data_IF_315980401453
#
_entry.id   IF_315980401453
#
_cell.length_a   1.000
_cell.length_b   1.000
_cell.length_c   1.000
_cell.angle_alpha   90.00
_cell.angle_beta   90.00
_cell.angle_gamma   90.00
#
_symmetry.space_group_name_H-M   'P 1'
#
loop_
_entity.id
_entity.type
_entity.pdbx_description
1 polymer ?
#
# COMPACT_ATOMS: atom_id res chain seq x y z
N UNK A 1 -18.10 10.98 12.28
CA UNK A 1 -16.60 10.34 12.12
C UNK A 1 -15.66 11.30 11.93
N UNK A 2 -14.10 10.94 12.19
CA UNK A 2 -13.34 11.96 12.07
C UNK A 2 -12.26 10.84 11.11
N UNK A 3 -12.50 10.86 9.91
CA UNK A 3 -11.86 10.18 9.07
C UNK A 3 -10.66 10.58 8.49
N UNK A 4 -9.72 9.92 8.39
CA UNK A 4 -8.24 10.94 7.97
C UNK A 4 -7.33 9.66 7.10
N UNK A 5 -6.45 9.60 6.38
CA UNK A 5 -5.87 8.95 5.71
C UNK A 5 -4.18 9.05 5.52
N UNK A 6 -3.82 7.87 5.46
CA UNK A 6 -2.03 7.67 5.81
C UNK A 6 -1.87 6.48 4.59
N UNK A 7 -0.74 6.95 3.60
CA UNK A 7 -0.32 6.19 2.65
C UNK A 7 1.01 5.36 3.48
N UNK A 8 1.20 4.18 3.13
CA UNK A 8 1.94 2.93 4.09
C UNK A 8 2.69 2.21 3.52
N UNK A 9 3.63 1.72 3.05
CA UNK A 9 4.14 0.22 2.91
C UNK A 9 3.08 -0.87 4.84
N UNK A 10 3.16 -1.79 3.62
CA UNK A 10 2.98 -3.31 5.63
C UNK A 10 3.81 -3.77 5.38
N UNK A 11 4.91 -3.47 6.22
CA UNK A 11 5.97 -4.38 6.68
C UNK A 11 5.50 -6.00 7.09
N UNK A 12 4.62 -6.10 7.63
CA UNK A 12 4.15 -7.53 8.23
C UNK A 12 2.73 -7.35 8.76
N UNK A 13 2.09 -8.57 8.35
CA UNK A 13 0.47 -8.28 8.84
C UNK A 13 0.52 -9.80 9.71
N UNK A 14 -0.13 -9.71 11.34
CA UNK A 14 -0.14 -10.92 12.20
C UNK A 14 -1.26 -11.18 12.42
N UNK A 15 -1.81 -11.89 11.59
CA UNK A 15 -3.59 -12.62 12.06
C UNK A 15 -3.68 -12.87 13.12
N UNK A 16 -2.89 -13.45 14.46
CA UNK A 16 -3.13 -14.13 15.52
C UNK A 16 -3.23 -13.29 16.33
N UNK A 17 -2.55 -12.26 16.55
CA UNK A 17 -2.58 -10.87 17.42
C UNK A 17 -3.63 -9.77 16.93
N UNK A 18 -3.85 -9.94 14.98
CA UNK A 18 -4.71 -8.76 14.56
C UNK A 18 -3.90 -7.46 14.51
N UNK A 19 -2.73 -7.77 13.97
CA UNK A 19 -1.88 -6.60 13.94
C UNK A 19 -1.05 -6.33 12.63
N UNK A 20 -1.17 -4.46 12.56
CA UNK A 20 0.00 -4.75 10.88
C UNK A 20 1.36 -3.90 11.33
N UNK A 21 2.09 -4.20 10.44
CA UNK A 21 2.94 -2.84 11.16
C UNK A 21 3.61 -2.22 9.87
N UNK A 22 3.17 -1.09 9.80
CA UNK A 22 3.18 0.22 8.58
C UNK A 22 4.76 0.78 8.75
N UNK A 23 4.67 0.83 7.87
CA UNK A 23 6.12 2.09 7.21
C UNK A 23 5.41 3.48 6.67
N UNK A 24 5.01 4.53 7.57
CA UNK A 24 4.41 5.42 7.08
C UNK A 24 5.34 6.07 5.51
N UNK A 25 4.52 6.47 4.68
CA UNK A 25 5.02 7.25 3.16
C UNK A 25 4.21 8.60 2.73
N UNK A 26 5.10 9.35 1.87
CA UNK A 26 4.24 10.47 1.29
C UNK A 26 4.62 9.91 -0.41
N UNK A 27 3.46 10.62 -0.95
CA UNK A 27 3.04 10.13 -2.31
C UNK A 27 3.06 11.76 -2.47
N UNK A 28 4.15 12.18 -4.06
CA UNK A 28 4.63 13.58 -3.93
C UNK A 28 4.07 13.37 -5.67
N UNK A 29 3.76 14.30 -6.27
CA UNK A 29 3.24 14.48 -7.81
C UNK A 29 3.99 15.53 -8.62
N UNK A 30 4.09 15.35 -9.70
CA UNK A 30 4.89 16.77 -10.29
C UNK A 30 5.98 17.49 -9.83
N UNK A 31 5.97 18.82 -10.03
CA UNK A 31 7.35 19.89 -9.24
C UNK A 31 7.61 19.13 -7.85
N UNK A 32 6.86 19.05 -7.39
CA UNK A 32 6.76 18.54 -5.69
C UNK A 32 7.78 17.44 -5.98
N UNK A 33 6.90 16.08 -6.40
CA UNK A 33 7.70 14.95 -6.43
C UNK A 33 9.28 15.09 -7.55
N UNK A 34 9.34 16.22 -8.21
CA UNK A 34 10.72 16.57 -8.79
C UNK A 34 11.79 16.64 -7.65
N UNK A 35 11.38 18.09 -7.11
CA UNK A 35 12.07 18.74 -6.01
C UNK A 35 12.49 17.86 -4.68
N UNK A 36 11.73 16.87 -4.48
CA UNK A 36 12.21 16.11 -3.49
C UNK A 36 13.14 15.03 -3.91
N UNK A 37 12.63 14.37 -5.13
CA UNK A 37 13.88 13.37 -5.89
C UNK A 37 15.50 13.82 -5.72
N UNK A 38 15.48 15.00 -6.04
CA UNK A 38 16.57 15.84 -6.31
C UNK A 38 16.98 16.14 -5.10
N UNK A 39 16.18 16.16 -3.97
CA UNK A 39 16.49 16.40 -2.62
C UNK A 39 17.16 15.38 -1.69
N UNK A 40 16.41 14.05 -1.99
CA UNK A 40 16.66 13.25 -1.31
C UNK A 40 17.91 12.62 -2.19
N UNK A 41 18.66 13.22 -3.39
CA UNK A 41 19.55 12.42 -4.07
C UNK A 41 19.35 11.30 -5.04
N UNK A 42 17.54 10.52 -4.93
CA UNK A 42 17.62 9.97 -6.01
C UNK A 42 18.03 10.39 -7.29
N UNK A 43 17.99 11.33 -7.99
CA UNK A 43 18.46 12.27 -9.31
C UNK A 43 19.43 13.05 -9.15
N UNK A 44 20.06 13.70 -9.93
CA UNK A 44 21.02 14.74 -9.99
C UNK A 44 20.45 15.58 -10.05
N UNK A 45 20.75 16.67 -9.30
CA UNK A 45 20.13 18.49 -9.23
C UNK A 45 19.90 19.05 -10.70
N UNK A 46 20.12 18.47 -11.70
CA UNK A 46 19.39 19.15 -13.22
C UNK A 46 18.92 17.73 -14.00
N UNK A 47 18.63 16.63 -13.31
CA UNK A 47 18.01 15.23 -13.08
C UNK A 47 16.21 15.13 -13.54
N UNK A 48 16.07 14.60 -13.74
CA UNK A 48 14.45 14.39 -14.37
C UNK A 48 13.61 13.30 -13.92
N UNK A 49 12.61 13.20 -13.31
CA UNK A 49 12.04 12.27 -12.95
C UNK A 49 11.45 11.13 -13.96
N UNK A 50 11.61 9.74 -14.04
CA UNK A 50 10.63 8.65 -15.17
C UNK A 50 9.18 8.58 -15.10
N UNK A 51 8.68 9.27 -14.33
CA UNK A 51 7.45 9.30 -14.18
C UNK A 51 6.76 10.39 -13.39
N UNK A 52 5.82 10.88 -13.38
CA UNK A 52 4.90 12.12 -12.13
C UNK A 52 4.65 12.00 -10.80
N UNK A 53 5.20 11.05 -10.47
CA UNK A 53 5.25 10.67 -8.83
C UNK A 53 6.53 10.26 -8.39
N UNK A 54 6.65 10.82 -7.10
CA UNK A 54 7.59 9.61 -5.93
C UNK A 54 6.93 9.72 -4.74
N UNK A 55 7.77 8.11 -4.25
CA UNK A 55 6.95 8.07 -3.11
C UNK A 55 8.46 8.70 -2.19
N UNK A 56 8.39 9.38 -1.06
CA UNK A 56 9.40 9.80 0.16
C UNK A 56 9.05 8.98 0.94
N UNK A 57 9.55 8.61 1.47
CA UNK A 57 10.00 7.39 2.98
C UNK A 57 11.12 7.91 3.35
N UNK A 58 10.88 8.75 4.15
CA UNK A 58 12.29 9.21 5.29
C UNK A 58 11.89 8.81 6.54
N UNK A 59 11.18 8.46 7.03
CA UNK A 59 11.14 8.11 8.47
C UNK A 59 10.71 6.55 8.34
N UNK A 60 11.79 6.46 9.65
CA UNK A 60 12.58 4.87 9.48
C UNK A 60 11.36 4.34 10.80
N UNK A 61 10.58 4.99 11.47
CA UNK A 61 9.71 4.59 12.44
C UNK A 61 8.32 3.48 11.93
N UNK A 62 8.59 2.58 12.08
CA UNK A 62 7.22 1.41 12.24
C UNK A 62 6.91 1.97 13.11
N UNK A 63 5.52 1.46 12.49
CA UNK A 63 4.00 1.81 13.25
C UNK A 63 2.95 0.74 13.68
N UNK A 64 3.24 -0.08 14.50
CA UNK A 64 1.82 -1.16 15.01
C UNK A 64 0.52 -0.56 15.14
N UNK A 65 -0.09 -1.16 14.46
CA UNK A 65 -1.15 -1.00 14.40
C UNK A 65 -2.68 -1.94 14.77
N UNK A 66 -3.25 -1.96 15.61
CA UNK A 66 -4.33 -3.27 15.79
C UNK A 66 -5.09 -3.10 14.40
N UNK A 67 -5.90 -4.12 14.49
CA UNK A 67 -7.13 -4.50 13.04
C UNK A 67 -8.35 -5.00 13.93
N UNK A 68 -9.50 -4.81 13.14
CA UNK A 68 -10.84 -5.48 13.29
C UNK A 68 -10.67 -6.48 12.61
N UNK A 69 -11.10 -7.81 13.60
CA UNK A 69 -11.04 -8.87 13.12
C UNK A 69 -12.09 -9.21 11.61
N UNK A 70 -13.46 -8.12 11.36
CA UNK A 70 -14.09 -7.48 10.51
C UNK A 70 -13.61 -6.82 9.16
N UNK A 71 -12.56 -6.20 9.37
CA UNK A 71 -11.99 -5.38 8.32
C UNK A 71 -11.28 -6.60 7.04
N UNK A 72 -11.80 -6.03 5.82
CA UNK A 72 -11.39 -6.57 5.01
C UNK A 72 -10.57 -5.35 3.61
N UNK A 73 -9.37 -6.37 3.94
CA UNK A 73 -8.39 -5.00 2.82
C UNK A 73 -8.73 -5.38 2.01
N UNK A 74 -8.68 -4.56 0.62
CA UNK A 74 -9.13 -4.64 -0.89
C UNK A 74 -7.70 -4.08 -1.64
N UNK A 75 -7.52 -4.87 -2.33
CA UNK A 75 -6.45 -5.57 -3.31
C UNK A 75 -6.94 -5.05 -4.65
N UNK A 76 -5.52 -4.12 -5.10
CA UNK A 76 -5.83 -4.01 -7.01
C UNK A 76 -5.36 -5.19 -8.11
N UNK A 77 -6.79 -5.40 -8.35
CA UNK A 77 -6.55 -7.24 -8.81
C UNK A 77 -6.83 -7.14 -10.50
N UNK A 78 -6.61 -8.36 -11.42
CA UNK A 78 -7.18 -8.39 -12.30
C UNK A 78 -7.94 -9.31 -12.62
N UNK A 79 -9.28 -9.68 -13.42
CA UNK A 79 -9.79 -10.76 -13.75
C UNK A 79 -8.93 -11.93 -14.56
N UNK A 80 -8.41 -12.63 -14.24
CA UNK A 80 -7.90 -13.97 -14.81
C UNK A 80 -8.11 -13.83 -16.62
N UNK A 81 -9.20 -13.50 -17.47
CA UNK A 81 -9.72 -13.59 -18.66
C UNK A 81 -10.49 -11.87 -18.99
N UNK A 82 -9.66 -10.87 -18.15
CA UNK A 82 -10.84 -9.67 -18.14
C UNK A 82 -9.82 -8.45 -17.99
N UNK A 83 -10.67 -7.66 -17.02
CA UNK A 83 -10.04 -6.08 -17.00
C UNK A 83 -9.53 -6.46 -15.95
N UNK A 84 -8.25 -5.48 -15.87
CA UNK A 84 -7.28 -5.44 -14.49
C UNK A 84 -7.83 -3.98 -13.98
N UNK A 85 -6.97 -3.91 -12.74
CA UNK A 85 -7.09 -2.62 -12.16
C UNK A 85 -8.46 -2.78 -10.64
N UNK A 86 -9.16 -3.78 -10.78
CA UNK A 86 -10.09 -3.65 -10.10
C UNK A 86 -10.62 -3.80 -8.58
N UNK A 87 -10.66 -2.95 -8.04
CA UNK A 87 -10.71 -2.75 -6.57
C UNK A 87 -11.78 -4.42 -5.91
N UNK A 88 -10.83 -5.27 -5.37
CA UNK A 88 -11.54 -6.68 -4.53
C UNK A 88 -11.26 -6.77 -3.07
N UNK A 89 -12.10 -6.72 -1.95
CA UNK A 89 -12.36 -7.54 -0.85
C UNK A 89 -11.56 -8.57 -1.02
N UNK A 90 -10.75 -8.57 0.36
CA UNK A 90 -10.42 -10.16 0.54
C UNK A 90 -10.26 -10.11 1.97
N UNK A 91 -10.34 -11.61 2.89
CA UNK A 91 -10.48 -11.49 4.30
C UNK A 91 -9.07 -11.52 4.59
N UNK A 92 -8.98 -11.28 5.88
CA UNK A 92 -7.84 -10.82 6.93
C UNK A 92 -6.79 -11.79 6.78
N UNK A 93 -6.93 -13.14 6.87
CA UNK A 93 -6.46 -14.49 6.85
C UNK A 93 -5.56 -14.43 4.96
N UNK A 94 -6.42 -14.19 4.28
CA UNK A 94 -6.44 -14.60 2.88
C UNK A 94 -5.36 -13.38 2.94
N UNK A 95 -5.17 -12.16 3.18
CA UNK A 95 -4.49 -11.21 2.93
C UNK A 95 -2.85 -11.20 3.41
N UNK A 96 -3.29 -11.62 4.87
CA UNK A 96 -1.88 -11.94 5.56
C UNK A 96 -1.21 -12.87 4.83
N UNK A 97 -1.58 -14.00 3.89
CA UNK A 97 -1.13 -15.13 3.26
C UNK A 97 -0.72 -14.30 2.01
N UNK A 98 -1.23 -13.85 1.34
CA UNK A 98 -0.89 -12.90 0.01
C UNK A 98 0.33 -11.93 0.22
N UNK A 99 0.49 -11.18 1.45
CA UNK A 99 1.69 -10.07 1.41
C UNK A 99 2.48 -10.89 1.99
N UNK A 100 2.52 -11.91 2.53
CA UNK A 100 3.75 -12.76 3.16
C UNK A 100 4.65 -13.57 1.91
N UNK A 101 3.53 -13.29 0.82
CA UNK A 101 4.47 -14.27 -0.34
C UNK A 101 5.61 -13.56 -1.25
N UNK A 102 6.48 -13.48 -1.81
CA UNK A 102 7.49 -13.32 -2.61
C UNK A 102 6.84 -13.47 -4.12
N UNK A 103 6.75 -14.25 -4.78
CA UNK A 103 5.88 -14.22 -6.19
C UNK A 103 4.99 -13.68 -6.58
N UNK A 104 5.25 -12.49 -7.54
CA UNK A 104 4.32 -12.39 -8.40
C UNK A 104 4.00 -12.71 -9.29
N UNK A 105 2.93 -12.76 -10.39
CA UNK A 105 2.00 -12.41 -9.56
C UNK A 105 0.96 -13.57 -8.82
N UNK A 106 0.11 -13.30 -7.82
CA UNK A 106 -0.12 -14.32 -7.44
C UNK A 106 -1.36 -14.91 -7.68
N UNK A 107 -2.04 -15.58 -8.02
CA UNK A 107 -3.59 -16.23 -8.19
C UNK A 107 -4.06 -16.07 -7.13
N UNK A 108 -5.68 -15.64 -6.99
CA UNK A 108 -6.81 -15.93 -6.04
C UNK A 108 -7.89 -16.19 -6.66
N UNK A 109 -8.33 -17.23 -5.91
CA UNK A 109 -10.56 -17.24 -6.74
C UNK A 109 -10.72 -16.70 -8.06
N UNK A 110 -9.34 -17.07 -8.86
CA UNK A 110 -9.81 -16.27 -9.99
C UNK A 110 -9.30 -15.22 -11.00
N UNK A 111 -8.62 -14.40 -9.89
CA UNK A 111 -8.17 -13.30 -9.79
C UNK A 111 -6.49 -13.16 -10.03
N UNK A 112 -5.73 -12.31 -10.31
CA UNK A 112 -4.60 -11.89 -10.45
C UNK A 112 -4.16 -10.80 -9.81
N UNK A 113 -3.46 -11.16 -8.60
CA UNK A 113 -2.81 -9.67 -7.81
C UNK A 113 -1.57 -9.47 -8.05
N UNK A 114 -1.10 -8.83 -8.89
CA UNK A 114 0.23 -8.13 -9.43
C UNK A 114 1.10 -7.48 -8.06
N UNK A 115 0.38 -6.87 -7.29
CA UNK A 115 0.83 -5.67 -6.36
C UNK A 115 1.91 -6.65 -5.37
N UNK A 116 1.23 -7.98 -4.78
CA UNK A 116 1.85 -9.24 -4.14
C UNK A 116 3.06 -8.26 -3.04
N UNK A 117 2.14 -7.58 -2.52
CA UNK A 117 2.64 -6.68 -1.17
C UNK A 117 3.81 -5.73 -1.37
N UNK A 118 4.23 -5.21 -2.50
CA UNK A 118 5.38 -4.59 -3.19
C UNK A 118 4.47 -2.85 -3.23
N UNK A 119 2.66 -2.85 -2.98
CA UNK A 119 2.33 -1.67 -3.83
C UNK A 119 1.75 -0.93 -2.26
N UNK A 120 2.30 0.21 -1.85
CA UNK A 120 1.89 1.40 -0.27
C UNK A 120 0.45 0.98 -0.34
N UNK A 121 -0.09 1.25 0.89
CA UNK A 121 -1.87 0.98 0.97
C UNK A 121 -2.33 2.17 1.85
N UNK A 122 -3.38 3.02 1.40
CA UNK A 122 -4.01 3.98 2.00
C UNK A 122 -4.51 3.43 3.10
N UNK A 123 -4.68 3.89 4.24
CA UNK A 123 -5.23 3.30 5.58
C UNK A 123 -5.66 4.45 5.96
N UNK A 124 -7.09 4.21 6.38
CA UNK A 124 -7.97 5.03 6.68
C UNK A 124 -8.48 4.42 8.08
N UNK A 125 -8.35 5.78 9.08
CA UNK A 125 -8.61 6.00 10.39
C UNK A 125 -10.21 6.59 10.20
N UNK A 126 -10.63 6.44 11.45
CA UNK A 126 -11.73 6.95 12.30
C UNK A 126 -11.41 7.60 13.82
N UNK A 127 -10.56 8.78 13.80
CA UNK A 127 -10.21 8.89 14.83
C UNK A 127 -8.66 8.48 15.16
N UNK A 128 -8.82 7.39 15.73
CA UNK A 128 -7.15 6.47 16.26
C UNK A 128 -7.29 5.21 15.70
N UNK A 129 -8.87 4.98 15.20
CA UNK A 129 -8.85 3.47 14.96
C UNK A 129 -8.95 3.26 13.73
N UNK A 130 -8.18 2.08 12.59
CA UNK A 130 -8.00 1.93 11.61
C UNK A 130 -9.23 1.20 11.05
N UNK A 131 -9.82 1.55 10.07
CA UNK A 131 -11.15 1.41 9.87
C UNK A 131 -11.18 1.02 8.15
N UNK A 132 -10.08 1.25 7.54
CA UNK A 132 -9.85 0.78 6.49
C UNK A 132 -8.24 0.56 5.60
N UNK A 133 -8.35 -0.33 4.76
CA UNK A 133 -7.15 -0.92 4.53
C UNK A 133 -7.20 -0.89 2.89
N UNK A 134 -6.38 -0.29 1.97
CA UNK A 134 -6.74 -0.43 0.32
C UNK A 134 -5.65 0.08 -0.44
N UNK A 135 -4.99 -1.06 -1.51
CA UNK A 135 -4.05 -1.59 -1.53
C UNK A 135 -3.90 0.33 -2.87
N UNK A 136 -3.05 1.13 -2.73
CA UNK A 136 -2.59 2.09 -3.43
C UNK A 136 -2.04 1.60 -5.10
N UNK A 137 -3.10 1.93 -6.08
CA UNK A 137 -2.55 1.96 -7.70
C UNK A 137 -1.81 3.19 -7.92
N UNK A 138 -0.15 2.56 -8.28
CA UNK A 138 0.57 3.66 -9.27
C UNK A 138 0.27 3.58 -10.82
N UNK A 139 0.10 4.82 -11.11
CA UNK A 139 -0.18 4.72 -13.02
C UNK A 139 0.65 4.66 -13.47
#
# INVERSE_FOLDING_TARGET
PDFSEQLAYVEEVDPGVMTITADYVEILSGEEALAAAREDGLIPPDGELGGDFYIRNQNPELVTLAISPILEPTLQACYEFGPCVVQRPVDLAAWAGLTTTERSPIRYEGWIWYGNGQLPYTLTFDGDDLVGISEFYLP
#
